data_IF_156653140119
#
_entry.id   IF_156653140119
#
_cell.length_a   1.000
_cell.length_b   1.000
_cell.length_c   1.000
_cell.angle_alpha   90.00
_cell.angle_beta   90.00
_cell.angle_gamma   90.00
#
_symmetry.space_group_name_H-M   'P 1'
#
loop_
_entity.id
_entity.type
_entity.pdbx_description
1 polymer ?
#
# COMPACT_ATOMS: atom_id res chain seq x y z
N UNK A 1 3.47 38.47 -76.92
CA UNK A 1 3.02 37.70 -75.91
C UNK A 1 4.41 37.10 -75.44
N UNK A 2 5.24 37.06 -75.60
CA UNK A 2 5.62 38.11 -73.99
C UNK A 2 6.45 37.01 -73.44
N UNK A 3 7.30 36.91 -73.95
CA UNK A 3 8.85 36.40 -72.49
C UNK A 3 8.45 37.25 -71.28
N UNK A 4 8.96 36.49 -70.23
CA UNK A 4 9.28 37.15 -69.22
C UNK A 4 10.48 36.42 -68.51
N UNK A 5 12.08 37.21 -67.57
CA UNK A 5 13.11 36.36 -67.83
C UNK A 5 13.12 36.19 -66.24
N UNK A 6 14.35 35.30 -66.11
CA UNK A 6 15.27 34.74 -64.95
C UNK A 6 15.62 36.34 -64.07
N UNK A 7 15.49 36.21 -63.29
CA UNK A 7 16.44 36.16 -62.21
C UNK A 7 16.83 36.09 -60.74
N UNK A 8 18.29 35.69 -60.78
CA UNK A 8 18.84 34.87 -59.48
C UNK A 8 18.60 35.55 -58.38
N UNK A 9 18.67 34.83 -57.52
CA UNK A 9 19.50 35.71 -56.11
C UNK A 9 19.94 34.42 -55.57
N UNK A 10 21.49 34.86 -54.25
CA UNK A 10 22.82 33.89 -54.15
C UNK A 10 22.74 33.05 -53.29
N UNK A 11 23.49 32.31 -53.35
CA UNK A 11 23.80 31.44 -51.78
C UNK A 11 24.44 32.39 -51.30
N UNK A 12 23.99 31.98 -49.62
CA UNK A 12 25.51 32.27 -48.78
C UNK A 12 24.49 32.01 -47.50
N UNK A 13 24.86 31.72 -46.52
CA UNK A 13 25.29 32.08 -44.60
C UNK A 13 24.36 30.50 -44.05
N UNK A 14 24.80 29.27 -43.78
CA UNK A 14 24.32 28.82 -42.85
C UNK A 14 24.29 29.23 -41.40
N UNK A 15 23.27 29.41 -40.56
CA UNK A 15 23.22 30.07 -39.07
C UNK A 15 24.47 28.88 -38.29
N UNK A 16 25.53 29.43 -37.95
CA UNK A 16 26.02 29.13 -36.92
C UNK A 16 25.40 28.73 -35.78
N UNK A 17 25.87 27.64 -34.76
CA UNK A 17 25.20 27.08 -33.41
C UNK A 17 25.95 28.19 -32.37
N UNK A 18 24.99 28.17 -31.41
CA UNK A 18 25.64 29.20 -30.49
C UNK A 18 26.72 28.17 -29.49
N UNK A 19 27.72 28.39 -28.94
CA UNK A 19 28.22 28.10 -28.33
C UNK A 19 28.09 28.28 -26.56
N UNK A 20 28.16 27.21 -26.02
CA UNK A 20 27.70 27.16 -24.64
C UNK A 20 28.56 27.93 -23.81
N UNK A 21 28.17 29.42 -22.99
CA UNK A 21 28.44 29.82 -21.70
C UNK A 21 29.43 29.60 -20.89
N UNK A 22 30.68 29.54 -20.53
CA UNK A 22 31.22 29.45 -19.56
C UNK A 22 30.32 29.37 -18.04
N UNK A 23 30.00 28.36 -17.47
CA UNK A 23 29.55 28.39 -16.07
C UNK A 23 30.85 28.66 -15.35
N UNK A 24 30.69 29.80 -14.22
CA UNK A 24 31.34 29.93 -13.14
C UNK A 24 31.70 28.77 -12.23
N UNK A 25 32.94 28.29 -11.63
CA UNK A 25 32.51 27.36 -10.72
C UNK A 25 32.01 27.93 -9.15
N UNK A 26 30.88 28.08 -8.47
CA UNK A 26 31.10 28.16 -6.87
C UNK A 26 32.38 27.46 -5.73
N UNK A 27 32.05 27.43 -4.84
CA UNK A 27 32.67 27.41 -3.77
C UNK A 27 33.23 26.00 -2.99
N UNK A 28 34.23 25.12 -2.92
CA UNK A 28 33.68 23.84 -2.56
C UNK A 28 33.47 23.99 -1.18
N UNK A 29 32.81 22.38 -0.81
CA UNK A 29 33.05 22.07 0.73
C UNK A 29 33.74 21.93 0.92
N UNK A 30 34.28 22.06 2.79
CA UNK A 30 35.66 21.85 3.69
C UNK A 30 35.28 19.97 3.63
N UNK A 31 36.04 19.30 3.79
CA UNK A 31 36.82 18.28 3.71
C UNK A 31 36.80 18.14 5.74
N UNK A 32 36.14 17.45 6.39
CA UNK A 32 36.38 16.85 7.68
C UNK A 32 37.41 16.03 7.32
N UNK A 33 38.85 15.95 8.59
CA UNK A 33 39.54 15.59 9.03
C UNK A 33 38.99 13.72 9.12
N UNK A 34 39.96 12.87 8.71
CA UNK A 34 39.98 11.67 8.96
C UNK A 34 40.86 11.24 10.28
N UNK A 35 40.54 10.22 10.93
CA UNK A 35 41.49 9.42 12.18
C UNK A 35 42.91 9.09 11.90
N UNK A 36 43.65 9.94 12.53
CA UNK A 36 44.77 9.10 12.26
C UNK A 36 45.09 7.91 12.50
N UNK A 37 45.65 6.56 12.05
CA UNK A 37 46.45 5.22 12.26
C UNK A 37 47.46 5.60 13.26
N UNK A 38 48.05 4.64 14.26
CA UNK A 38 49.23 4.71 14.65
C UNK A 38 50.14 3.98 14.40
N UNK A 39 51.36 4.96 14.52
CA UNK A 39 52.98 4.52 14.08
C UNK A 39 53.86 3.28 14.75
N UNK A 40 53.84 2.94 14.10
CA UNK A 40 54.33 1.49 14.94
C UNK A 40 56.11 1.24 14.54
N UNK A 41 56.45 2.44 15.79
CA UNK A 41 57.85 2.21 16.32
C UNK A 41 58.14 3.15 17.74
N UNK A 42 58.34 2.91 18.57
CA UNK A 42 59.30 2.81 19.49
C UNK A 42 59.20 1.59 20.84
N UNK A 43 60.40 1.34 20.98
CA UNK A 43 60.14 0.29 22.22
C UNK A 43 60.55 0.54 23.66
N UNK A 44 60.47 0.24 24.72
CA UNK A 44 60.44 1.06 26.07
C UNK A 44 61.08 -0.54 26.68
N UNK A 45 61.98 -0.76 27.48
CA UNK A 45 62.92 -1.44 27.68
C UNK A 45 62.99 -2.18 29.04
N UNK A 46 63.38 -3.53 29.29
CA UNK A 46 63.48 -4.50 30.00
C UNK A 46 64.26 -3.61 31.70
N UNK A 47 63.85 -4.33 32.65
CA UNK A 47 63.84 -4.72 33.99
C UNK A 47 63.55 -5.77 35.06
N UNK A 48 64.13 -6.78 35.07
CA UNK A 48 63.53 -8.14 35.77
C UNK A 48 63.48 -7.96 37.02
N UNK A 49 62.50 -8.48 38.21
CA UNK A 49 62.99 -9.89 39.32
C UNK A 49 62.11 -10.50 40.22
N UNK A 50 62.60 -11.74 40.29
CA UNK A 50 61.91 -12.60 41.42
C UNK A 50 60.68 -12.98 41.76
N UNK A 51 60.37 -14.70 40.83
CA UNK A 51 60.11 -15.38 41.45
C UNK A 51 58.71 -15.32 43.00
N UNK A 52 58.09 -16.00 43.40
CA UNK A 52 57.65 -17.14 44.53
C UNK A 52 56.39 -17.74 43.54
N UNK A 53 55.93 -19.08 44.17
CA UNK A 53 55.46 -20.00 43.25
C UNK A 53 53.96 -20.20 43.93
N UNK A 54 52.73 -20.54 43.14
CA UNK A 54 51.88 -20.90 43.66
C UNK A 54 50.65 -21.25 43.05
N UNK A 55 50.49 -22.49 42.99
CA UNK A 55 49.59 -23.71 42.90
C UNK A 55 48.28 -23.52 41.35
N UNK A 56 48.45 -24.62 40.58
CA UNK A 56 47.76 -25.14 39.50
C UNK A 56 46.50 -24.59 39.77
N UNK A 57 45.98 -24.00 38.79
CA UNK A 57 44.82 -23.84 38.54
C UNK A 57 44.73 -24.95 36.87
N UNK A 58 42.89 -25.39 37.40
CA UNK A 58 42.91 -26.82 36.08
C UNK A 58 42.43 -25.76 34.75
N UNK A 59 43.07 -25.92 33.77
CA UNK A 59 42.58 -25.62 32.56
C UNK A 59 41.20 -25.62 32.10
N UNK A 60 40.66 -24.49 32.29
CA UNK A 60 39.20 -24.24 31.94
C UNK A 60 39.55 -24.47 29.99
N UNK A 61 38.94 -25.53 29.69
CA UNK A 61 38.95 -26.15 28.34
C UNK A 61 37.86 -24.71 27.56
N UNK A 62 38.48 -24.74 26.70
CA UNK A 62 38.00 -23.79 25.60
C UNK A 62 36.26 -24.42 25.38
N UNK A 63 35.41 -23.96 25.95
CA UNK A 63 34.09 -24.28 25.58
C UNK A 63 33.68 -24.62 24.11
N UNK A 64 33.85 -25.25 23.53
CA UNK A 64 33.51 -25.36 21.35
C UNK A 64 31.99 -25.08 22.00
N UNK A 65 31.63 -23.84 21.44
CA UNK A 65 30.69 -23.01 20.93
C UNK A 65 29.34 -24.42 19.98
N UNK A 66 28.67 -24.81 20.07
CA UNK A 66 27.84 -25.91 20.11
C UNK A 66 27.68 -25.13 18.64
N UNK A 67 28.33 -25.98 17.75
CA UNK A 67 28.26 -25.85 16.50
C UNK A 67 26.50 -25.71 15.83
N UNK A 68 26.50 -24.39 15.26
CA UNK A 68 25.56 -23.87 15.04
C UNK A 68 25.23 -24.74 13.47
N UNK A 69 24.68 -26.07 13.35
CA UNK A 69 24.62 -27.01 12.69
C UNK A 69 24.64 -26.72 11.02
N UNK A 70 25.22 -26.95 10.46
CA UNK A 70 25.72 -26.48 8.49
C UNK A 70 24.26 -26.01 8.35
N UNK A 71 24.40 -25.02 7.59
CA UNK A 71 23.23 -23.94 6.91
C UNK A 71 22.97 -25.23 5.61
N UNK A 72 21.81 -26.03 5.80
CA UNK A 72 21.69 -26.93 4.51
C UNK A 72 21.99 -25.94 3.36
N UNK A 73 22.48 -26.86 2.28
CA UNK A 73 22.64 -25.98 1.13
C UNK A 73 21.42 -26.17 0.01
N UNK A 74 20.91 -25.58 -0.63
CA UNK A 74 19.86 -26.07 -2.18
C UNK A 74 20.13 -27.02 -2.91
N UNK A 75 21.06 -27.89 -2.74
CA UNK A 75 21.73 -29.19 -3.30
C UNK A 75 20.65 -30.18 -2.09
N UNK A 76 21.09 -29.53 -1.31
CA UNK A 76 20.95 -30.46 0.11
C UNK A 76 19.09 -30.83 0.22
N UNK A 77 18.81 -29.96 -0.36
CA UNK A 77 16.83 -29.62 -0.01
C UNK A 77 16.15 -30.29 -1.25
N UNK A 78 16.34 -29.65 -2.64
CA UNK A 78 16.04 -29.97 -4.12
C UNK A 78 16.69 -30.66 -5.07
N UNK A 79 15.81 -31.70 -5.59
CA UNK A 79 16.38 -32.32 -6.75
C UNK A 79 16.00 -31.79 -8.02
N UNK A 80 16.35 -32.07 -9.47
CA UNK A 80 15.94 -31.60 -10.81
C UNK A 80 14.45 -32.97 -10.68
N UNK A 81 13.71 -32.12 -10.95
CA UNK A 81 12.29 -33.20 -11.46
C UNK A 81 11.29 -32.93 -10.19
N UNK A 82 11.66 -32.49 -8.68
CA UNK A 82 11.08 -32.53 -7.95
C UNK A 82 9.55 -31.65 -8.38
N UNK A 83 8.76 -32.19 -8.11
CA UNK A 83 7.26 -31.64 -7.94
C UNK A 83 7.36 -30.68 -6.80
N UNK A 84 6.70 -29.31 -6.40
CA UNK A 84 6.53 -28.86 -5.35
C UNK A 84 5.47 -27.79 -5.52
N UNK A 85 4.42 -27.32 -4.50
CA UNK A 85 3.82 -27.21 -4.65
C UNK A 85 4.23 -25.43 -4.16
N UNK A 86 3.97 -24.41 -4.79
CA UNK A 86 4.30 -23.06 -4.75
C UNK A 86 2.93 -22.10 -5.22
N UNK A 87 3.39 -21.06 -4.34
CA UNK A 87 2.31 -19.41 -4.80
C UNK A 87 3.52 -18.59 -5.07
N UNK A 88 2.88 -17.68 -6.05
CA UNK A 88 3.21 -16.60 -6.80
C UNK A 88 3.17 -15.72 -5.34
N UNK A 89 4.73 -15.37 -5.14
CA UNK A 89 4.60 -14.06 -4.47
C UNK A 89 4.87 -13.22 -4.68
N UNK A 90 5.47 -12.94 -6.09
CA UNK A 90 5.67 -11.71 -6.95
C UNK A 90 5.62 -11.28 -8.48
N UNK A 91 4.46 -11.05 -8.74
CA UNK A 91 3.86 -10.93 -10.56
C UNK A 91 5.56 -11.00 -10.75
N UNK A 92 5.71 -11.05 -12.26
CA UNK A 92 6.58 -11.10 -13.24
C UNK A 92 6.99 -9.90 -13.46
N UNK A 93 8.16 -9.24 -13.48
CA UNK A 93 8.38 -7.68 -14.21
C UNK A 93 9.77 -7.55 -14.75
N UNK A 94 8.89 -7.14 -16.32
CA UNK A 94 9.91 -7.22 -17.73
C UNK A 94 10.47 -8.47 -18.16
N UNK A 95 11.76 -8.60 -17.62
CA UNK A 95 12.40 -10.14 -18.44
C UNK A 95 12.46 -11.00 -16.99
N UNK A 96 12.67 -10.41 -15.51
CA UNK A 96 12.59 -11.62 -14.52
C UNK A 96 10.82 -12.38 -13.81
N UNK A 97 11.57 -13.26 -14.03
CA UNK A 97 10.42 -14.42 -14.06
C UNK A 97 9.66 -14.06 -12.48
N UNK A 98 8.65 -14.86 -12.53
CA UNK A 98 7.53 -14.40 -10.91
C UNK A 98 8.63 -15.37 -9.74
N UNK A 99 8.62 -14.29 -8.34
CA UNK A 99 8.92 -14.84 -7.43
C UNK A 99 7.80 -15.65 -6.52
N UNK A 100 8.28 -17.16 -6.46
CA UNK A 100 7.51 -18.10 -5.92
C UNK A 100 8.21 -18.22 -4.21
N UNK A 101 7.69 -19.09 -3.68
CA UNK A 101 7.66 -19.18 -2.10
C UNK A 101 6.60 -20.76 -2.13
N UNK A 102 7.29 -21.67 -1.12
CA UNK A 102 6.86 -22.82 -0.58
C UNK A 102 5.97 -22.64 0.66
N UNK A 103 5.82 -21.33 1.10
CA UNK A 103 5.16 -20.79 2.59
C UNK A 103 3.80 -20.53 1.87
N UNK A 104 2.61 -20.97 1.86
CA UNK A 104 1.70 -20.85 1.55
C UNK A 104 1.00 -20.17 2.32
N UNK A 105 0.07 -18.73 1.82
CA UNK A 105 -0.53 -18.13 2.68
C UNK A 105 -1.91 -17.61 1.78
N UNK A 106 -2.98 -18.22 2.83
CA UNK A 106 -4.46 -18.05 2.09
C UNK A 106 -5.20 -16.46 3.05
N UNK A 107 -5.52 -15.60 2.11
CA UNK A 107 -6.13 -14.69 2.82
C UNK A 107 -7.84 -14.86 3.08
N UNK A 108 -8.04 -14.47 4.14
CA UNK A 108 -9.63 -14.37 4.69
C UNK A 108 -9.85 -13.06 4.62
N UNK A 109 -11.04 -13.12 4.89
CA UNK A 109 -11.32 -11.25 5.35
C UNK A 109 -10.65 -11.11 6.72
N UNK A 110 -11.03 -11.82 7.55
CA UNK A 110 -10.04 -11.11 8.50
C UNK A 110 -9.29 -11.95 9.55
N UNK A 111 -8.85 -13.14 9.00
CA UNK A 111 -7.15 -13.96 8.86
C UNK A 111 -6.75 -14.72 8.14
N UNK A 112 -5.61 -14.44 7.80
CA UNK A 112 -4.56 -15.09 6.87
C UNK A 112 -4.01 -16.14 7.09
N UNK A 113 -4.80 -17.47 6.56
CA UNK A 113 -4.16 -19.03 6.78
C UNK A 113 -3.13 -19.45 6.49
N UNK A 114 -1.90 -19.72 6.93
CA UNK A 114 -0.61 -20.23 6.80
C UNK A 114 -0.52 -21.74 6.91
N UNK A 115 -1.03 -23.02 6.19
CA UNK A 115 -0.65 -23.98 6.50
C UNK A 115 0.46 -24.65 6.49
N UNK A 116 1.41 -24.06 5.66
CA UNK A 116 3.02 -24.54 5.92
C UNK A 116 3.87 -23.74 7.05
N UNK A 117 3.17 -23.30 7.56
CA UNK A 117 4.18 -22.65 8.92
C UNK A 117 3.40 -22.35 10.36
N UNK A 118 3.68 -23.09 11.23
CA UNK A 118 3.51 -22.65 12.40
C UNK A 118 3.66 -21.60 13.11
N UNK A 119 2.73 -20.39 12.80
CA UNK A 119 2.93 -19.33 13.97
C UNK A 119 1.27 -18.80 14.00
N UNK A 120 1.01 -18.70 14.97
CA UNK A 120 -0.35 -17.59 15.76
C UNK A 120 0.11 -16.08 15.65
N UNK A 121 -0.31 -15.42 15.08
CA UNK A 121 0.12 -13.64 14.89
C UNK A 121 -1.01 -12.95 14.95
N UNK A 122 -0.79 -11.48 15.35
CA UNK A 122 -1.78 -10.77 15.46
C UNK A 122 -1.18 -9.48 14.84
N UNK A 123 -1.93 -8.43 14.00
CA UNK A 123 -1.69 -7.30 13.10
C UNK A 123 -1.22 -6.52 14.34
N UNK A 124 0.11 -5.81 14.20
CA UNK A 124 1.15 -4.95 15.17
C UNK A 124 0.19 -3.66 14.68
N UNK A 125 -0.63 -3.64 13.65
CA UNK A 125 -1.92 -2.12 13.49
C UNK A 125 -2.90 -2.52 14.84
N UNK A 126 -3.07 -2.82 15.44
CA UNK A 126 -4.16 -3.32 16.11
C UNK A 126 -3.65 -2.56 17.81
N UNK A 127 -3.63 -1.47 18.07
CA UNK A 127 -3.62 -0.60 19.06
C UNK A 127 -3.79 -1.51 20.53
N UNK A 128 -4.79 -1.92 20.59
CA UNK A 128 -5.33 -2.61 21.86
C UNK A 128 -4.47 -3.55 22.15
N UNK A 129 -3.43 -3.99 23.23
CA UNK A 129 -3.12 -5.48 24.09
C UNK A 129 -4.04 -6.15 24.34
N UNK A 130 -4.96 -5.67 24.89
CA UNK A 130 -6.29 -6.67 25.47
C UNK A 130 -6.78 -7.43 24.44
N UNK A 131 -6.97 -6.92 23.13
CA UNK A 131 -7.78 -7.27 22.10
C UNK A 131 -6.76 -7.99 21.38
N UNK A 132 -5.46 -7.81 20.97
CA UNK A 132 -4.64 -8.55 20.73
C UNK A 132 -4.48 -10.30 21.58
N UNK A 133 -4.76 -10.28 22.65
CA UNK A 133 -4.79 -11.08 23.68
C UNK A 133 -6.05 -11.88 23.56
N UNK A 134 -7.15 -11.32 23.08
CA UNK A 134 -8.49 -12.08 22.69
C UNK A 134 -8.81 -12.98 21.56
N UNK A 135 -8.16 -12.06 20.18
CA UNK A 135 -7.90 -12.37 18.88
C UNK A 135 -7.07 -13.67 18.85
N UNK A 136 -5.63 -13.66 19.70
CA UNK A 136 -5.07 -14.75 19.72
C UNK A 136 -5.56 -15.93 20.28
N UNK A 137 -6.53 -15.51 21.30
CA UNK A 137 -6.94 -16.87 22.18
C UNK A 137 -7.90 -17.57 21.50
N UNK A 138 -8.78 -16.77 20.62
CA UNK A 138 -10.00 -17.13 19.99
C UNK A 138 -9.19 -17.89 18.69
N UNK A 139 -8.58 -17.52 17.95
CA UNK A 139 -7.54 -17.95 16.59
C UNK A 139 -6.93 -19.56 17.32
N UNK A 140 -6.64 -19.64 18.27
CA UNK A 140 -5.90 -20.72 18.83
C UNK A 140 -6.72 -21.75 18.97
N UNK A 141 -8.09 -21.49 19.47
CA UNK A 141 -9.37 -22.43 20.24
C UNK A 141 -9.96 -22.85 18.89
N UNK A 142 -9.94 -21.67 17.42
CA UNK A 142 -10.54 -21.81 16.29
C UNK A 142 -9.59 -23.27 15.71
N UNK A 143 -8.07 -22.52 15.63
CA UNK A 143 -7.04 -24.15 14.65
C UNK A 143 -7.58 -25.33 15.70
N UNK A 144 -7.61 -25.28 16.76
CA UNK A 144 -7.72 -26.78 17.63
C UNK A 144 -9.07 -27.57 17.22
N UNK A 145 -10.48 -26.34 17.32
CA UNK A 145 -11.37 -27.23 17.08
C UNK A 145 -11.56 -27.42 15.60
N UNK A 146 -11.21 -26.87 14.23
CA UNK A 146 -11.16 -26.80 13.29
C UNK A 146 -10.21 -28.12 12.69
N UNK A 147 -9.31 -28.42 13.68
CA UNK A 147 -8.31 -29.25 13.39
C UNK A 147 -6.94 -29.13 12.48
N UNK A 148 -6.80 -27.58 12.60
CA UNK A 148 -6.38 -26.91 11.04
C UNK A 148 -4.70 -27.38 11.08
N UNK A 149 -4.11 -27.58 10.72
CA UNK A 149 -2.95 -27.43 10.93
C UNK A 149 -1.85 -26.23 9.73
N UNK A 150 -0.70 -26.04 10.74
CA UNK A 150 -0.21 -24.74 10.44
C UNK A 150 -0.33 -23.21 11.11
N UNK A 151 -0.53 -22.62 10.69
CA UNK A 151 -0.69 -20.84 11.26
C UNK A 151 -1.71 -19.96 10.77
N UNK A 152 -2.07 -19.11 11.71
CA UNK A 152 -2.82 -18.08 11.34
C UNK A 152 -2.29 -16.53 11.89
N UNK A 153 -2.40 -15.07 10.98
CA UNK A 153 -1.94 -14.18 11.59
C UNK A 153 -3.78 -13.63 11.00
N UNK A 154 -4.37 -12.80 12.36
CA UNK A 154 -5.62 -12.17 12.83
C UNK A 154 -4.80 -10.73 11.71
N UNK A 155 -5.54 -10.35 10.96
CA UNK A 155 -5.54 -8.81 10.30
C UNK A 155 -6.10 -7.78 11.05
N UNK A 156 -5.61 -6.50 10.66
CA UNK A 156 -6.53 -5.60 11.50
C UNK A 156 -7.96 -5.58 11.36
N UNK A 157 -8.32 -5.93 10.31
CA UNK A 157 -9.82 -5.94 10.25
C UNK A 157 -10.61 -6.89 11.30
N UNK A 158 -9.98 -7.32 11.80
CA UNK A 158 -10.38 -7.99 13.12
C UNK A 158 -11.23 -7.61 14.49
N UNK A 159 -10.31 -6.42 14.45
CA UNK A 159 -10.35 -6.02 15.94
C UNK A 159 -11.95 -5.36 15.84
N UNK A 160 -12.38 -5.59 17.38
CA UNK A 160 -13.50 -6.01 18.02
C UNK A 160 -14.77 -7.02 16.93
N UNK A 161 -14.24 -7.90 15.83
CA UNK A 161 -14.99 -8.87 15.36
C UNK A 161 -15.38 -10.12 16.59
N UNK A 162 -16.88 -10.51 16.33
CA UNK A 162 -17.21 -11.46 16.81
C UNK A 162 -16.30 -12.62 16.67
N UNK A 163 -16.48 -14.01 17.86
CA UNK A 163 -15.67 -15.05 17.76
C UNK A 163 -16.17 -15.87 16.50
N UNK A 164 -18.06 -16.43 16.51
CA UNK A 164 -18.55 -16.66 15.05
C UNK A 164 -18.26 -16.07 13.81
N UNK A 165 -17.81 -14.86 13.31
CA UNK A 165 -17.04 -14.25 12.50
C UNK A 165 -16.02 -14.80 12.16
N UNK A 166 -14.82 -15.39 13.07
CA UNK A 166 -13.64 -15.40 12.64
C UNK A 166 -13.50 -17.27 12.75
N UNK A 167 -14.80 -17.74 13.39
CA UNK A 167 -14.97 -19.18 13.08
C UNK A 167 -15.33 -19.39 11.80
N UNK A 168 -16.37 -18.44 11.18
CA UNK A 168 -16.60 -18.88 9.50
C UNK A 168 -15.35 -18.66 8.33
N UNK A 169 -14.91 -17.69 8.81
CA UNK A 169 -13.19 -17.42 7.72
C UNK A 169 -12.34 -18.76 8.49
N UNK A 170 -12.31 -19.12 9.59
CA UNK A 170 -11.29 -20.13 9.44
C UNK A 170 -11.71 -21.16 8.64
N UNK A 171 -12.81 -21.58 9.32
CA UNK A 171 -13.55 -22.88 8.25
C UNK A 171 -13.46 -22.51 6.79
N UNK A 172 -13.71 -21.22 6.27
CA UNK A 172 -13.72 -21.19 4.54
C UNK A 172 -12.23 -21.50 4.46
N UNK A 173 -11.01 -21.05 5.02
CA UNK A 173 -9.74 -21.09 5.04
C UNK A 173 -9.30 -22.96 4.58
N UNK A 174 -9.61 -22.98 5.88
CA UNK A 174 -9.52 -24.72 6.24
C UNK A 174 -10.18 -25.46 4.97
N UNK A 175 -10.96 -25.08 4.47
CA UNK A 175 -12.16 -26.26 3.64
C UNK A 175 -11.34 -25.62 2.02
N UNK A 176 -10.74 -24.28 1.74
CA UNK A 176 -10.12 -24.04 0.57
C UNK A 176 -8.58 -24.92 0.28
N UNK A 177 -8.01 -25.33 1.85
CA UNK A 177 -6.71 -25.28 1.80
C UNK A 177 -7.03 -27.16 1.56
N UNK A 178 -7.72 -27.48 1.91
CA UNK A 178 -8.34 -29.32 2.01
C UNK A 178 -8.52 -29.10 0.14
N UNK A 179 -9.28 -28.34 -0.09
CA UNK A 179 -9.78 -28.49 -2.09
C UNK A 179 -7.93 -28.16 -2.79
N UNK A 180 -7.16 -27.26 -2.18
CA UNK A 180 -5.89 -27.15 -3.07
C UNK A 180 -4.89 -28.59 -2.31
N UNK A 181 -4.97 -28.93 -1.95
CA UNK A 181 -3.72 -30.72 -1.10
C UNK A 181 -5.19 -31.58 -1.97
N UNK A 182 -6.35 -32.01 -1.71
CA UNK A 182 -6.21 -32.71 -2.42
C UNK A 182 -6.50 -32.39 -3.92
N UNK A 183 -6.70 -31.46 -4.89
CA UNK A 183 -6.56 -31.04 -6.25
C UNK A 183 -4.92 -31.13 -6.27
N UNK A 184 -3.74 -30.53 -5.87
CA UNK A 184 -2.19 -31.29 -5.89
C UNK A 184 -2.04 -32.46 -6.09
N UNK A 185 -2.76 -33.53 -4.95
CA UNK A 185 -2.58 -34.76 -5.31
C UNK A 185 -2.87 -35.30 -6.32
N UNK A 186 -4.21 -34.70 -7.37
CA UNK A 186 -4.67 -35.34 -8.79
C UNK A 186 -4.10 -34.99 -9.86
N UNK A 187 -3.34 -33.47 -9.77
CA UNK A 187 -2.82 -33.28 -11.15
C UNK A 187 -1.20 -33.55 -11.26
N UNK A 188 -1.01 -33.87 -12.20
CA UNK A 188 0.77 -33.83 -12.43
C UNK A 188 1.56 -32.16 -12.63
N UNK A 189 2.51 -31.59 -12.43
CA UNK A 189 3.23 -30.79 -12.45
C UNK A 189 3.66 -30.04 -13.86
N UNK A 190 3.77 -28.86 -14.77
CA UNK A 190 2.89 -28.22 -13.85
C UNK A 190 1.10 -27.81 -14.19
N UNK A 191 1.00 -27.22 -12.84
CA UNK A 191 -0.49 -27.21 -13.00
C UNK A 191 -0.88 -26.02 -12.74
N UNK A 192 -1.88 -25.60 -12.40
CA UNK A 192 -3.05 -24.20 -11.45
C UNK A 192 -3.54 -25.32 -10.63
N UNK A 193 -3.27 -25.03 -9.07
CA UNK A 193 -3.79 -25.96 -8.29
C UNK A 193 -5.31 -24.95 -7.88
N UNK A 194 -4.51 -23.75 -7.66
CA UNK A 194 -5.65 -22.38 -6.94
C UNK A 194 -4.94 -21.53 -7.86
N UNK A 195 -5.79 -20.49 -8.06
CA UNK A 195 -6.32 -19.46 -8.00
C UNK A 195 -6.49 -18.38 -7.34
N UNK A 196 -5.92 -17.62 -6.99
CA UNK A 196 -6.25 -16.40 -6.17
C UNK A 196 -7.94 -15.72 -6.29
N UNK A 197 -8.31 -14.89 -5.94
CA UNK A 197 -9.66 -14.06 -5.80
C UNK A 197 -9.22 -12.58 -6.75
N UNK A 198 -10.44 -12.88 -7.90
CA UNK A 198 -10.36 -11.72 -8.59
C UNK A 198 -10.79 -10.43 -7.94
N UNK A 199 -10.50 -9.73 -9.01
CA UNK A 199 -10.86 -7.87 -8.62
C UNK A 199 -11.94 -8.18 -7.63
N UNK A 200 -13.84 -8.81 -8.37
CA UNK A 200 -14.66 -8.62 -7.49
C UNK A 200 -14.51 -8.83 -6.87
N UNK A 201 -14.26 -10.69 -6.18
CA UNK A 201 -14.05 -11.47 -4.88
C UNK A 201 -13.40 -10.99 -4.10
N UNK A 202 -12.16 -10.19 -4.35
CA UNK A 202 -11.32 -9.54 -3.36
C UNK A 202 -12.30 -8.49 -2.31
N UNK A 203 -13.13 -7.70 -3.76
CA UNK A 203 -13.86 -6.85 -3.11
C UNK A 203 -15.22 -6.80 -1.65
N UNK A 204 -15.12 -8.11 -2.57
CA UNK A 204 -16.51 -8.51 -1.71
C UNK A 204 -16.00 -9.21 -0.73
N UNK A 205 -15.06 -10.00 -0.55
CA UNK A 205 -14.16 -10.59 0.69
C UNK A 205 -13.75 -9.09 1.80
N UNK A 206 -13.45 -8.39 1.23
CA UNK A 206 -13.22 -7.44 2.15
C UNK A 206 -13.96 -6.03 1.97
N UNK A 207 -15.24 -6.53 1.54
CA UNK A 207 -16.11 -5.24 2.11
C UNK A 207 -17.89 -5.37 2.25
N UNK A 208 -18.19 -6.47 1.78
CA UNK A 208 -19.29 -7.35 1.99
C UNK A 208 -19.99 -6.95 3.60
N UNK A 209 -21.65 -6.88 3.86
CA UNK A 209 -21.17 -6.85 5.23
C UNK A 209 -23.20 -6.59 5.71
N UNK A 210 -23.37 -6.71 6.54
CA UNK A 210 -24.98 -7.04 6.91
C UNK A 210 -25.72 -5.89 6.12
N UNK A 211 -24.72 -4.47 6.47
CA UNK A 211 -25.27 -3.55 6.32
C UNK A 211 -25.65 -3.18 4.13
N UNK A 212 -25.24 -4.04 3.54
CA UNK A 212 -25.48 -3.80 1.90
C UNK A 212 -27.35 -4.60 2.02
N UNK A 213 -27.71 -3.60 1.47
CA UNK A 213 -29.14 -3.99 1.19
C UNK A 213 -29.52 -5.18 -0.38
N UNK A 214 -28.27 -4.76 -1.00
CA UNK A 214 -27.97 -5.38 -2.23
C UNK A 214 -26.74 -5.41 -2.88
N UNK A 215 -26.47 -6.32 -3.58
CA UNK A 215 -25.41 -6.49 -4.74
C UNK A 215 -25.90 -6.52 -5.90
N UNK A 216 -25.55 -5.93 -6.58
CA UNK A 216 -25.91 -5.82 -8.16
C UNK A 216 -25.22 -5.91 -8.49
N UNK A 217 -25.17 -7.52 -9.87
CA UNK A 217 -24.52 -7.91 -11.15
C UNK A 217 -24.62 -7.25 -12.51
N UNK A 218 -24.82 -6.88 -13.34
CA UNK A 218 -25.41 -7.11 -14.62
C UNK A 218 -24.74 -7.52 -15.67
N UNK A 219 -23.82 -8.30 -15.39
CA UNK A 219 -23.69 -10.10 -16.20
C UNK A 219 -23.66 -10.85 -15.66
N UNK A 220 -24.37 -12.13 -16.77
CA UNK A 220 -24.89 -13.41 -15.83
C UNK A 220 -23.90 -14.73 -15.24
N UNK A 221 -23.03 -14.18 -16.17
CA UNK A 221 -22.05 -15.20 -16.20
C UNK A 221 -20.94 -14.91 -14.98
N UNK A 222 -20.76 -13.42 -14.83
CA UNK A 222 -20.15 -13.01 -13.41
C UNK A 222 -21.20 -13.72 -12.00
N UNK A 223 -22.86 -13.48 -12.13
CA UNK A 223 -23.45 -13.32 -11.13
C UNK A 223 -23.10 -14.71 -10.68
N UNK A 224 -23.24 -15.77 -11.67
CA UNK A 224 -23.27 -16.83 -10.87
C UNK A 224 -21.97 -17.33 -10.41
N UNK A 225 -20.43 -16.86 -10.75
CA UNK A 225 -19.61 -17.26 -10.08
C UNK A 225 -19.56 -16.14 -8.89
N UNK A 226 -20.18 -15.31 -8.70
CA UNK A 226 -19.89 -14.34 -7.78
C UNK A 226 -21.33 -15.03 -6.26
N UNK A 227 -22.48 -16.02 -6.99
CA UNK A 227 -23.26 -16.12 -6.06
C UNK A 227 -22.75 -17.35 -5.61
N UNK A 228 -21.78 -18.75 -6.48
CA UNK A 228 -20.90 -19.91 -5.99
C UNK A 228 -20.12 -18.94 -5.15
N UNK A 229 -19.31 -18.13 -5.31
CA UNK A 229 -17.89 -17.14 -4.42
C UNK A 229 -18.63 -17.06 -3.11
N UNK A 230 -19.55 -16.44 -2.85
CA UNK A 230 -20.41 -15.69 -1.90
C UNK A 230 -21.22 -16.89 -1.39
N UNK A 231 -21.34 -18.07 -1.51
CA UNK A 231 -22.00 -19.30 -0.90
C UNK A 231 -20.82 -19.46 -0.03
N UNK A 232 -19.40 -19.98 -0.70
CA UNK A 232 -18.49 -20.53 0.23
C UNK A 232 -18.13 -19.64 0.97
N UNK A 233 -17.98 -18.13 0.91
CA UNK A 233 -17.22 -17.27 2.01
C UNK A 233 -18.31 -16.82 3.12
N UNK A 234 -19.56 -16.47 3.00
CA UNK A 234 -20.43 -15.76 3.60
C UNK A 234 -22.03 -16.62 3.14
N UNK A 235 -22.53 -17.76 3.47
CA UNK A 235 -23.42 -18.36 2.77
C UNK A 235 -24.99 -17.41 2.93
N UNK A 236 -24.99 -16.41 4.37
CA UNK A 236 -25.86 -15.81 5.23
C UNK A 236 -26.05 -14.99 4.15
N UNK A 237 -25.16 -14.58 3.50
CA UNK A 237 -25.63 -13.18 2.31
C UNK A 237 -25.92 -13.32 1.12
N UNK A 238 -25.56 -14.83 0.58
CA UNK A 238 -25.74 -14.68 -0.95
C UNK A 238 -27.14 -14.50 -1.17
N UNK A 239 -28.24 -14.55 -1.01
CA UNK A 239 -29.60 -13.80 -0.90
C UNK A 239 -29.26 -12.57 -1.39
N UNK A 240 -28.54 -11.39 -1.13
CA UNK A 240 -28.23 -10.36 -1.38
C UNK A 240 -27.32 -9.89 -2.42
N UNK A 241 -27.23 -11.13 -3.44
CA UNK A 241 -26.30 -10.73 -4.57
C UNK A 241 -27.76 -11.12 -6.16
N UNK A 242 -27.66 -10.14 -6.51
CA UNK A 242 -28.92 -10.35 -7.49
C UNK A 242 -28.52 -9.70 -9.14
N UNK A 243 -29.28 -10.51 -10.11
CA UNK A 243 -28.47 -10.23 -11.28
C UNK A 243 -29.37 -8.50 -11.55
N UNK A 244 -28.88 -7.59 -12.33
CA UNK A 244 -29.60 -6.45 -12.64
C UNK A 244 -29.67 -6.79 -14.20
N UNK A 245 -31.24 -7.01 -14.65
CA UNK A 245 -31.62 -6.99 -15.94
C UNK A 245 -32.47 -5.98 -16.75
N UNK A 246 -32.07 -5.09 -15.56
CA UNK A 246 -33.06 -3.45 -16.57
C UNK A 246 -31.95 -3.42 -17.74
N UNK A 247 -32.69 -2.90 -18.94
CA UNK A 247 -31.78 -2.48 -19.98
C UNK A 247 -31.03 -0.95 -19.62
N UNK A 248 -31.54 0.05 -18.70
CA UNK A 248 -30.99 1.16 -18.28
C UNK A 248 -29.27 1.05 -17.89
N UNK A 249 -28.20 1.21 -18.31
CA UNK A 249 -26.98 0.78 -17.75
C UNK A 249 -26.88 0.81 -16.06
N UNK A 250 -26.05 0.17 -15.55
CA UNK A 250 -26.63 -0.38 -13.81
C UNK A 250 -26.01 1.29 -13.29
N UNK A 251 -24.91 1.70 -13.41
CA UNK A 251 -23.93 3.05 -13.15
C UNK A 251 -24.92 3.84 -13.13
N UNK A 252 -25.20 4.21 -14.06
CA UNK A 252 -26.70 5.42 -14.51
C UNK A 252 -27.80 5.25 -14.00
N UNK A 253 -28.29 3.84 -13.68
CA UNK A 253 -29.67 3.78 -13.03
C UNK A 253 -29.45 4.72 -11.06
N UNK A 254 -28.52 3.92 -10.82
CA UNK A 254 -28.08 4.37 -9.23
C UNK A 254 -26.93 6.10 -9.49
N UNK A 255 -27.23 6.71 -10.23
CA UNK A 255 -26.21 8.19 -10.64
C UNK A 255 -24.37 7.71 -9.97
N UNK A 256 -24.25 6.77 -10.37
CA UNK A 256 -22.97 6.67 -10.02
C UNK A 256 -22.12 6.80 -10.86
N UNK A 257 -22.37 6.96 -12.52
CA UNK A 257 -21.98 7.47 -13.64
C UNK A 257 -21.27 8.93 -13.56
N UNK A 258 -22.30 9.67 -12.97
CA UNK A 258 -22.96 11.14 -12.83
C UNK A 258 -21.00 11.48 -12.14
N UNK A 259 -21.29 10.77 -10.99
CA UNK A 259 -20.06 10.71 -9.84
C UNK A 259 -18.94 10.64 -10.40
N UNK A 260 -18.54 9.49 -11.06
CA UNK A 260 -17.27 8.98 -11.70
C UNK A 260 -16.93 9.90 -12.88
N UNK A 261 -18.10 10.29 -13.49
CA UNK A 261 -17.41 11.73 -15.00
C UNK A 261 -17.10 12.61 -14.18
N UNK A 262 -17.34 13.26 -12.91
CA UNK A 262 -17.03 14.23 -12.24
C UNK A 262 -16.10 13.89 -11.51
N UNK A 263 -15.65 12.67 -10.93
CA UNK A 263 -14.46 12.23 -10.40
C UNK A 263 -13.00 12.06 -11.24
N UNK A 264 -13.59 12.16 -12.69
CA UNK A 264 -12.24 12.52 -13.33
C UNK A 264 -11.92 13.49 -14.06
N UNK A 265 -12.60 14.82 -13.92
CA UNK A 265 -12.23 16.52 -14.16
C UNK A 265 -11.22 17.03 -13.29
N UNK A 266 -10.03 17.71 -13.47
CA UNK A 266 -9.59 18.39 -13.13
C UNK A 266 -10.36 19.24 -11.91
N UNK A 267 -11.30 19.95 -12.28
CA UNK A 267 -11.50 20.93 -11.07
C UNK A 267 -12.87 20.12 -10.83
N UNK A 268 -13.24 20.28 -9.55
CA UNK A 268 -14.00 19.66 -8.23
C UNK A 268 -14.67 20.81 -7.74
N UNK A 269 -16.07 21.06 -7.81
CA UNK A 269 -17.24 21.92 -7.31
C UNK A 269 -17.05 21.41 -6.02
N UNK A 270 -17.41 22.50 -4.98
CA UNK A 270 -17.47 22.07 -3.59
C UNK A 270 -18.65 22.92 -3.30
N UNK A 271 -19.55 22.70 -2.55
CA UNK A 271 -21.11 23.03 -2.14
C UNK A 271 -21.30 24.32 -1.61
N UNK A 272 -20.24 24.55 -1.32
CA UNK A 272 -20.26 26.44 -1.13
C UNK A 272 -19.91 27.36 -2.04
N UNK A 273 -19.43 26.82 -3.63
CA UNK A 273 -19.31 26.87 -4.88
C UNK A 273 -18.09 27.57 -4.83
N UNK A 274 -16.99 27.29 -4.26
CA UNK A 274 -15.80 27.35 -4.33
C UNK A 274 -15.30 25.71 -5.20
N UNK A 275 -14.17 25.57 -5.75
CA UNK A 275 -13.86 24.47 -6.29
C UNK A 275 -12.01 23.96 -6.01
N UNK A 276 -11.89 22.98 -6.32
CA UNK A 276 -10.90 22.66 -6.13
C UNK A 276 -10.10 21.89 -7.40
N UNK A 277 -8.77 22.17 -7.52
CA UNK A 277 -7.89 21.53 -8.91
C UNK A 277 -6.87 20.78 -8.78
N UNK A 278 -7.18 19.72 -9.10
CA UNK A 278 -5.88 18.70 -9.01
C UNK A 278 -5.59 18.19 -10.51
N UNK A 279 -3.61 18.73 -10.22
CA UNK A 279 -2.88 18.41 -11.54
C UNK A 279 -1.73 17.52 -10.95
N UNK A 280 -2.05 16.30 -11.90
CA UNK A 280 -0.76 15.07 -12.08
C UNK A 280 0.38 15.88 -12.10
N UNK A 281 1.58 15.78 -11.93
CA UNK A 281 2.95 15.87 -12.70
C UNK A 281 3.61 14.22 -12.62
N UNK A 282 4.51 14.19 -13.10
CA UNK A 282 5.47 12.56 -13.01
C UNK A 282 5.62 13.01 -11.41
N UNK A 283 6.49 13.67 -10.78
CA UNK A 283 6.66 13.52 -9.31
C UNK A 283 5.96 13.77 -8.21
N UNK A 284 5.05 14.58 -8.57
CA UNK A 284 3.70 14.86 -7.46
C UNK A 284 2.53 15.24 -8.10
N UNK A 285 1.04 15.30 -7.08
CA UNK A 285 0.34 15.63 -7.29
C UNK A 285 -0.26 17.22 -6.87
N UNK A 286 -0.16 18.32 -7.45
CA UNK A 286 -0.70 19.32 -6.93
C UNK A 286 -2.20 19.73 -6.68
N UNK A 287 -2.44 20.12 -5.37
CA UNK A 287 -3.67 20.58 -5.73
C UNK A 287 -4.27 22.00 -5.11
N UNK A 288 -4.96 22.86 -5.25
CA UNK A 288 -5.42 24.08 -5.64
C UNK A 288 -6.99 24.46 -5.10
N UNK A 289 -6.98 24.81 -4.15
CA UNK A 289 -8.35 25.73 -3.30
C UNK A 289 -8.34 26.79 -3.57
N UNK A 290 -9.80 27.16 -4.38
CA UNK A 290 -10.37 28.44 -4.85
C UNK A 290 -11.90 28.64 -4.31
N UNK A 291 -12.11 29.45 -3.77
CA UNK A 291 -13.58 30.20 -3.31
C UNK A 291 -14.58 30.51 -4.36
N UNK A 292 -14.47 30.56 -5.57
CA UNK A 292 -15.29 30.42 -6.63
C UNK A 292 -16.06 31.85 -6.15
N UNK A 293 -16.81 32.10 -6.47
CA UNK A 293 -17.86 33.24 -6.75
C UNK A 293 -19.03 33.46 -5.68
N UNK A 294 -18.08 32.91 -4.06
CA UNK A 294 -18.83 33.55 -3.22
C UNK A 294 -18.34 33.47 -2.02
N UNK A 295 -18.23 35.44 -2.00
CA UNK A 295 -17.30 36.09 -1.49
C UNK A 295 -18.16 36.48 -0.59
N UNK A 296 -18.10 36.26 1.16
CA UNK A 296 -19.53 36.53 1.95
C UNK A 296 -18.99 37.99 2.29
N UNK A 297 -19.91 39.01 2.47
CA UNK A 297 -20.19 40.18 3.17
C UNK A 297 -18.68 40.18 3.77
N UNK A 298 -17.59 41.91 3.44
CA UNK A 298 -16.64 42.12 4.21
C UNK A 298 -16.59 41.24 5.24
N UNK A 299 -16.89 41.63 6.18
CA UNK A 299 -16.71 41.08 7.67
C UNK A 299 -16.87 39.84 8.33
N UNK A 300 -17.03 38.77 7.11
CA UNK A 300 -17.57 37.34 7.24
C UNK A 300 -16.44 36.22 6.35
N UNK A 301 -14.99 37.14 5.93
CA UNK A 301 -14.67 36.46 5.03
C UNK A 301 -13.55 35.46 5.72
N UNK A 302 -13.04 35.65 6.61
CA UNK A 302 -11.86 34.84 7.15
C UNK A 302 -12.82 33.43 7.70
N UNK A 303 -14.21 33.81 8.18
CA UNK A 303 -15.24 32.21 8.59
C UNK A 303 -14.59 31.60 7.36
N UNK A 304 -15.41 32.98 5.97
CA UNK A 304 -15.84 31.59 4.25
C UNK A 304 -14.70 30.86 4.21
N UNK A 305 -13.69 31.53 4.27
CA UNK A 305 -12.29 30.80 4.01
C UNK A 305 -11.78 29.23 4.65
N UNK A 306 -12.28 29.81 5.96
CA UNK A 306 -11.68 28.69 7.05
C UNK A 306 -13.21 27.48 6.36
N UNK A 307 -14.41 27.99 6.23
CA UNK A 307 -15.05 26.77 5.86
C UNK A 307 -15.29 26.52 4.64
N UNK A 308 -14.34 27.18 3.65
CA UNK A 308 -14.01 26.23 2.53
C UNK A 308 -12.97 25.81 2.81
N UNK A 309 -12.01 25.96 3.15
CA UNK A 309 -10.57 25.07 3.33
C UNK A 309 -11.20 23.24 4.28
N UNK A 310 -11.82 23.77 5.13
CA UNK A 310 -12.84 22.31 5.90
C UNK A 310 -13.64 21.57 4.52
N UNK A 311 -14.01 22.36 3.68
CA UNK A 311 -15.05 21.50 2.53
C UNK A 311 -13.93 20.79 1.98
N UNK A 312 -13.30 21.27 1.41
CA UNK A 312 -12.04 21.12 0.58
C UNK A 312 -11.22 20.10 1.35
N UNK A 313 -10.77 19.98 2.39
CA UNK A 313 -10.38 18.77 2.82
C UNK A 313 -11.07 17.67 2.94
N UNK A 314 -12.09 17.60 2.87
CA UNK A 314 -12.72 16.44 3.38
C UNK A 314 -13.25 15.73 1.61
N UNK A 315 -13.47 17.51 0.87
CA UNK A 315 -13.59 16.35 -0.64
C UNK A 315 -12.23 15.75 -1.62
N UNK A 316 -10.85 16.66 -0.95
CA UNK A 316 -9.49 16.49 -1.66
C UNK A 316 -9.40 14.52 -1.14
N UNK A 317 -9.64 14.51 0.16
CA UNK A 317 -9.48 12.60 0.62
C UNK A 317 -10.39 11.90 0.00
N UNK A 318 -11.50 12.54 -0.33
CA UNK A 318 -12.18 11.76 -1.37
C UNK A 318 -11.79 11.67 -2.63
N UNK A 319 -11.21 12.56 -3.22
CA UNK A 319 -10.48 12.13 -4.40
C UNK A 319 -9.71 11.98 -4.27
N UNK A 320 -8.48 11.50 -3.46
CA UNK A 320 -7.41 11.00 -3.33
C UNK A 320 -7.12 9.47 -3.61
N UNK A 321 -8.77 9.25 -2.43
CA UNK A 321 -9.14 7.71 -2.30
C UNK A 321 -9.78 7.09 -3.88
N UNK A 322 -10.60 8.13 -4.59
CA UNK A 322 -11.41 7.68 -5.79
C UNK A 322 -10.49 7.30 -7.14
N UNK A 323 -9.61 8.48 -6.87
CA UNK A 323 -8.76 8.78 -8.19
C UNK A 323 -7.51 7.54 -7.67
N UNK A 324 -7.18 6.88 -6.37
CA UNK A 324 -6.29 6.39 -6.11
C UNK A 324 -4.61 7.26 -6.34
N UNK A 325 -4.93 8.32 -6.03
CA UNK A 325 -4.02 8.91 -5.91
C UNK A 325 -2.48 8.70 -4.91
N UNK A 326 -1.26 8.92 -5.47
CA UNK A 326 -0.28 8.31 -4.60
C UNK A 326 1.08 8.86 -5.30
N UNK A 327 2.00 8.55 -3.87
CA UNK A 327 3.39 9.61 -3.99
C UNK A 327 2.76 10.93 -2.86
N UNK A 328 4.05 11.68 -2.98
CA UNK A 328 4.08 13.16 -2.47
C UNK A 328 2.40 14.37 -3.63
N UNK A 329 1.73 14.27 -2.47
CA UNK A 329 0.41 15.34 -2.37
C UNK A 329 0.82 16.99 -2.10
N UNK A 330 0.92 17.71 -2.83
CA UNK A 330 1.21 19.15 -2.20
C UNK A 330 -0.24 19.41 -2.44
N UNK A 331 -0.63 19.95 -1.46
CA UNK A 331 -2.34 21.23 -1.29
C UNK A 331 -2.07 22.53 -0.72
N UNK A 332 -2.23 23.60 -1.92
CA UNK A 332 -2.14 24.61 -1.78
C UNK A 332 -4.27 24.77 -1.52
N UNK A 333 -3.61 25.54 0.41
CA UNK A 333 -4.93 25.61 0.90
C UNK A 333 -5.37 27.44 1.00
N UNK A 334 -6.17 28.13 1.02
CA UNK A 334 -6.38 29.24 0.90
C UNK A 334 -5.28 29.78 2.22
N UNK A 335 -5.24 31.15 1.95
CA UNK A 335 -4.39 31.74 3.45
C UNK A 335 -5.62 32.34 4.21
N UNK A 336 -4.99 31.79 5.57
CA UNK A 336 -5.66 32.25 6.87
C UNK A 336 -4.89 32.32 7.49
N UNK A 337 -5.28 33.90 8.18
CA UNK A 337 -4.73 34.55 9.40
C UNK A 337 -4.62 34.15 10.75
N UNK A 338 -5.81 33.23 11.47
CA UNK A 338 -5.90 32.78 12.79
C UNK A 338 -5.10 31.08 12.39
N UNK A 339 -4.19 31.44 13.48
CA UNK A 339 -3.52 29.96 13.52
C UNK A 339 -4.30 29.12 14.42
N UNK A 340 -5.60 29.17 14.86
CA UNK A 340 -6.68 28.30 15.41
C UNK A 340 -6.97 27.47 13.98
N UNK A 341 -7.58 28.74 13.29
CA UNK A 341 -8.36 28.06 11.98
C UNK A 341 -7.52 26.96 11.08
N UNK A 342 -5.84 27.63 10.65
CA UNK A 342 -5.26 26.31 10.48
C UNK A 342 -5.40 25.26 11.03
N UNK A 343 -4.74 25.22 12.34
CA UNK A 343 -5.10 23.84 13.20
C UNK A 343 -6.52 23.33 13.05
N UNK A 344 -7.72 23.87 13.29
CA UNK A 344 -9.05 23.03 12.47
C UNK A 344 -8.74 22.31 11.10
N UNK A 345 -8.62 23.00 10.40
CA UNK A 345 -8.21 22.31 9.19
C UNK A 345 -8.04 21.19 9.17
N UNK A 346 -6.11 20.93 9.39
CA UNK A 346 -5.34 20.29 9.59
C UNK A 346 -5.67 19.16 10.21
N UNK A 347 -6.51 19.37 11.62
CA UNK A 347 -7.50 18.27 12.68
C UNK A 347 -8.32 17.52 11.16
N UNK A 348 -9.04 18.16 10.32
CA UNK A 348 -10.12 17.62 9.54
C UNK A 348 -9.44 16.94 8.57
N UNK A 349 -8.37 17.25 8.21
CA UNK A 349 -7.53 16.37 7.01
C UNK A 349 -7.24 15.40 7.66
N UNK A 350 -6.42 15.44 8.83
CA UNK A 350 -5.93 14.27 9.70
C UNK A 350 -7.09 12.76 10.06
N UNK A 351 -8.10 13.98 10.61
CA UNK A 351 -9.40 12.98 10.82
C UNK A 351 -9.86 12.14 9.34
N UNK A 352 -9.89 13.07 8.35
CA UNK A 352 -10.60 12.12 6.99
C UNK A 352 -9.65 10.91 6.48
N UNK A 353 -8.12 11.67 6.16
CA UNK A 353 -7.02 11.07 5.97
C UNK A 353 -7.18 9.46 6.93
N UNK A 354 -7.21 9.35 8.28
CA UNK A 354 -7.16 8.24 9.27
C UNK A 354 -8.52 7.26 8.67
N UNK A 355 -9.47 7.59 8.07
CA UNK A 355 -10.82 6.96 6.78
C UNK A 355 -9.98 5.84 6.17
N UNK A 356 -8.87 6.37 5.41
CA UNK A 356 -8.07 5.59 4.49
C UNK A 356 -7.26 4.60 4.39
N UNK A 357 -7.67 3.66 3.59
CA UNK A 357 -6.98 2.27 4.25
C UNK A 357 -5.49 1.89 3.63
N UNK A 358 -4.98 2.89 2.52
CA UNK A 358 -3.72 3.59 2.57
C UNK A 358 -3.06 4.09 2.94
N UNK A 359 -2.02 3.49 3.49
CA UNK A 359 -0.96 4.45 4.60
C UNK A 359 -0.39 5.83 3.96
N UNK A 360 -1.00 6.66 5.30
CA UNK A 360 -0.68 8.06 4.42
C UNK A 360 -0.36 8.64 5.86
N UNK A 361 0.67 9.86 5.51
CA UNK A 361 1.12 10.56 6.54
C UNK A 361 1.32 12.19 6.19
N UNK A 362 0.82 13.31 6.95
CA UNK A 362 1.01 14.32 6.40
C UNK A 362 2.46 14.99 6.98
N UNK A 363 3.32 15.81 6.61
CA UNK A 363 4.64 15.94 6.76
C UNK A 363 5.00 17.56 7.02
N UNK A 364 4.25 18.23 6.64
CA UNK A 364 4.17 19.67 7.44
C UNK A 364 3.47 20.77 6.67
N UNK A 365 3.36 21.69 7.44
CA UNK A 365 2.77 23.41 6.84
C UNK A 365 4.10 23.94 6.57
N UNK A 366 4.36 24.65 5.09
CA UNK A 366 5.62 24.86 5.25
C UNK A 366 5.18 26.23 5.16
N UNK A 367 6.18 27.59 5.06
CA UNK A 367 5.93 28.85 5.60
C UNK A 367 4.95 29.30 4.14
N UNK A 368 4.84 28.90 3.44
CA UNK A 368 4.87 28.92 2.14
C UNK A 368 3.32 29.05 2.01
N UNK A 369 2.39 28.09 3.40
CA UNK A 369 0.57 27.91 3.41
C UNK A 369 0.72 26.76 3.05
N UNK A 370 1.43 25.35 2.28
CA UNK A 370 1.47 24.33 1.59
C UNK A 370 1.40 23.25 2.47
N UNK A 371 0.74 22.68 2.48
CA UNK A 371 0.74 21.28 3.04
C UNK A 371 0.63 20.21 2.14
N UNK A 372 2.45 19.04 3.22
CA UNK A 372 2.17 18.01 2.03
C UNK A 372 2.03 16.96 2.43
N UNK A 373 1.14 15.91 1.73
CA UNK A 373 0.61 14.65 2.39
C UNK A 373 1.57 12.97 1.28
N UNK A 374 2.17 12.43 2.23
CA UNK A 374 3.05 11.09 1.31
C UNK A 374 1.45 10.03 1.75
N UNK A 375 1.43 9.81 0.65
CA UNK A 375 0.35 8.23 0.06
C UNK A 375 1.07 6.99 -0.37
N UNK A 376 1.26 6.13 0.27
CA UNK A 376 1.58 4.81 -0.13
C UNK A 376 0.60 4.22 -1.35
N UNK A 377 1.44 4.17 -3.21
CA UNK A 377 1.38 3.91 -4.44
C UNK A 377 0.83 2.33 -3.94
N UNK A 378 -0.31 2.07 -4.33
CA UNK A 378 -0.76 0.65 -4.29
C UNK A 378 -1.35 -0.26 -5.61
N UNK A 379 -1.74 0.63 -6.48
CA UNK A 379 -1.80 0.07 -7.86
C UNK A 379 -1.33 1.46 -9.04
N UNK A 380 -1.51 1.58 -9.69
CA UNK A 380 -1.66 2.46 -10.90
C UNK A 380 -2.34 3.71 -10.88
N UNK A 381 -2.58 4.89 -10.97
CA UNK A 381 -3.31 5.76 -10.86
C UNK A 381 -4.56 5.81 -12.06
N UNK A 382 -5.04 6.23 -11.53
CA UNK A 382 -6.44 6.66 -12.64
C UNK A 382 -6.19 8.03 -13.58
N UNK A 383 -5.02 7.55 -14.69
CA UNK A 383 -4.99 8.56 -15.49
C UNK A 383 -6.05 8.23 -17.01
N UNK A 384 -6.03 9.50 -17.64
CA UNK A 384 -6.65 9.62 -18.85
C UNK A 384 -6.37 8.79 -19.59
#
# INVERSE_FOLDING_TARGET
MDARPIDSRPIEGRPVAPRPEARNPGPRPQRRPEPRRPDPRRPDPRGPDTRRPDQRRPELGASRRPDRGGALTISDLLHEGQEILVQIAKEPIAKKGARITSHIALPGRFIVYMPTVNHIGVSRKIPNDAERVRLKRIVTMLRDREGATGGFIARTACAGVSEQELADDVRYLVRTWTDVRKKTERVKAPALVHRDLDLVQRILRDQMSDEFTAIRIDNEVEYARIVEFVNRVQPKLVNRVKLYTSDQPILEKYGVQAEIDKAVRPRVWLKSGGYIVINQTEALVAIDVNTGKFVGKSDKLEDTITRTNLEAAKEIVRQVRLRDLGGIIVLDLIDMEERKNRQKVMMALQQELSHDRSPSKILSINDFGLVAITRKRVKQSLER
#
